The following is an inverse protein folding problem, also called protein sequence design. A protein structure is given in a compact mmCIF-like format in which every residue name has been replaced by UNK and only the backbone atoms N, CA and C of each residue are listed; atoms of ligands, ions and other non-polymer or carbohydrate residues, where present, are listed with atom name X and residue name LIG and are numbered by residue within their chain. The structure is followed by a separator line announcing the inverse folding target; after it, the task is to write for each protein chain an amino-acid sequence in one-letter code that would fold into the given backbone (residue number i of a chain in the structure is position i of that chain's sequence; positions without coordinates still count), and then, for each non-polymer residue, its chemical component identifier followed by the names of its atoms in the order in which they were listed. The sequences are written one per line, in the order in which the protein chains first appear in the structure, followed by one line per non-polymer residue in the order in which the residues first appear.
data_IF_480705064043
#
_entry.id   IF_480705064043
#
_cell.length_a   1.000
_cell.length_b   1.000
_cell.length_c   1.000
_cell.angle_alpha   90.00
_cell.angle_beta   90.00
_cell.angle_gamma   90.00
#
_symmetry.space_group_name_H-M   'P 1'
#
loop_
_entity.id
_entity.type
_entity.pdbx_description
1 polymer ?
#
# COMPACT_ATOMS: atom_id res chain seq x y z
N UNK A 1 -1.45 10.19 -1.39
CA UNK A 1 -0.81 9.13 -0.98
C UNK A 1 0.56 9.07 -0.05
N UNK A 2 1.41 9.79 -0.96
CA UNK A 2 2.74 9.27 -0.72
C UNK A 2 2.89 10.30 1.09
N UNK A 3 2.90 11.25 1.24
CA UNK A 3 2.15 11.58 2.64
C UNK A 3 2.10 10.69 3.79
N UNK A 4 0.80 9.93 3.68
CA UNK A 4 0.25 9.36 4.24
C UNK A 4 1.34 7.35 4.30
N UNK A 5 1.97 7.43 3.73
CA UNK A 5 3.17 6.31 3.67
C UNK A 5 4.44 7.20 4.35
N UNK A 6 4.47 8.45 4.35
CA UNK A 6 5.66 8.95 5.31
C UNK A 6 5.07 9.19 6.89
N UNK A 7 3.74 9.48 6.86
CA UNK A 7 3.34 9.09 8.49
C UNK A 7 2.86 7.81 8.66
N UNK A 8 3.03 7.06 8.29
CA UNK A 8 2.77 5.36 8.78
C UNK A 8 4.11 4.98 9.57
N UNK A 9 4.06 4.06 10.65
CA UNK A 9 5.29 3.95 10.85
C UNK A 9 5.35 2.27 10.81
N UNK A 10 6.39 2.00 9.65
CA UNK A 10 6.36 0.69 9.03
C UNK A 10 7.60 0.09 9.63
N UNK A 11 7.73 0.89 10.99
CA UNK A 11 8.25 -0.82 12.18
C UNK A 11 7.95 -1.51 12.84
N UNK A 12 6.56 -1.04 12.83
CA UNK A 12 5.49 -2.28 13.53
C UNK A 12 4.96 -3.12 12.26
N UNK A 13 5.69 -2.98 11.06
CA UNK A 13 5.28 -3.92 9.75
C UNK A 13 6.05 -5.30 9.76
N UNK A 14 5.46 -5.97 9.04
CA UNK A 14 6.35 -6.91 8.41
C UNK A 14 7.79 -6.14 7.30
N UNK A 15 7.46 -5.65 6.69
CA UNK A 15 8.35 -4.78 5.71
C UNK A 15 9.48 -4.17 6.36
N UNK A 16 9.41 -3.49 7.80
CA UNK A 16 10.10 -3.17 8.76
C UNK A 16 10.77 -1.05 7.44
N UNK A 17 11.47 -0.59 8.37
CA UNK A 17 11.55 0.69 7.76
C UNK A 17 11.86 1.00 5.89
N UNK A 18 11.83 2.00 5.53
CA UNK A 18 11.81 2.42 4.40
C UNK A 18 12.95 1.92 3.77
N UNK A 19 14.32 2.31 4.56
CA UNK A 19 15.60 2.52 4.07
C UNK A 19 16.13 1.04 3.95
N UNK A 20 15.38 -0.10 4.50
CA UNK A 20 15.35 -1.76 4.71
C UNK A 20 14.72 -2.26 2.89
N UNK A 21 14.05 -1.53 2.69
CA UNK A 21 13.68 -2.12 1.96
C UNK A 21 13.82 -2.36 0.54
N UNK A 22 13.39 -3.75 -0.09
CA UNK A 22 14.15 -4.53 -1.57
C UNK A 22 14.25 -2.69 -2.50
N UNK A 23 14.98 -2.94 -2.92
CA UNK A 23 15.04 -1.76 -4.51
C UNK A 23 13.92 -2.07 -5.42
N UNK A 24 13.43 -3.54 -5.64
CA UNK A 24 12.32 -3.81 -6.45
C UNK A 24 10.73 -2.91 -6.27
N UNK A 25 11.15 -3.22 -4.10
CA UNK A 25 9.67 -2.45 -3.67
C UNK A 25 9.31 -0.79 -3.97
N UNK A 26 10.58 -0.45 -3.84
CA UNK A 26 11.20 1.19 -4.08
C UNK A 26 10.52 1.77 -5.59
N UNK A 27 10.79 0.60 -6.50
CA UNK A 27 10.84 1.18 -7.79
C UNK A 27 9.16 0.56 -8.48
N UNK A 28 8.72 -0.49 -7.49
CA UNK A 28 7.24 -0.55 -8.08
C UNK A 28 6.30 0.70 -7.07
N UNK A 29 6.96 1.24 -6.31
CA UNK A 29 5.89 2.27 -5.73
C UNK A 29 6.30 3.63 -6.03
N UNK A 30 7.34 3.36 -6.73
CA UNK A 30 7.54 5.31 -7.53
C UNK A 30 6.60 4.59 -8.45
N UNK A 31 6.32 3.81 -9.54
CA UNK A 31 5.75 3.27 -10.61
C UNK A 31 4.07 4.15 -10.24
N UNK A 32 3.47 3.24 -9.00
CA UNK A 32 2.55 3.26 -8.30
C UNK A 32 1.96 4.57 -7.96
N UNK A 33 3.18 5.39 -7.28
CA UNK A 33 2.93 6.74 -6.53
C UNK A 33 2.59 7.78 -7.96
N UNK A 34 3.52 7.68 -8.77
CA UNK A 34 3.28 8.75 -10.26
C UNK A 34 2.13 8.39 -11.55
N UNK A 35 1.42 7.15 -11.04
CA UNK A 35 0.94 7.04 -12.40
C UNK A 35 -0.81 7.25 -12.07
N UNK A 36 -1.06 8.10 -12.98
CA UNK A 36 -2.25 8.53 -13.10
C UNK A 36 -3.95 7.48 -13.18
N UNK A 37 -3.46 6.71 -13.59
CA UNK A 37 -4.28 5.06 -13.68
C UNK A 37 -4.46 4.74 -12.42
N UNK A 38 -5.88 3.76 -11.65
CA UNK A 38 -6.13 3.44 -10.79
C UNK A 38 -4.69 1.71 -10.62
N UNK A 39 -4.21 1.90 -9.75
CA UNK A 39 -3.27 1.36 -9.25
C UNK A 39 -3.24 0.71 -7.55
N UNK A 40 -3.08 -0.41 -7.52
CA UNK A 40 -2.90 -1.18 -5.98
C UNK A 40 -1.38 -2.06 -6.50
N UNK A 41 -0.83 -2.37 -5.18
CA UNK A 41 0.30 -3.18 -5.35
C UNK A 41 0.13 -3.96 -4.14
N UNK A 42 -0.15 -5.56 -4.01
CA UNK A 42 1.09 -6.35 -3.06
C UNK A 42 1.73 -6.45 -2.89
N UNK A 43 2.69 -6.61 -1.79
CA UNK A 43 3.85 -7.16 -1.55
C UNK A 43 3.94 -8.09 -0.53
N UNK A 44 5.14 -8.84 -0.40
CA UNK A 44 5.29 -9.86 0.71
C UNK A 44 4.29 -10.89 1.03
N UNK A 45 4.91 -11.87 1.79
CA UNK A 45 4.15 -12.97 2.12
C UNK A 45 2.70 -12.86 2.43
N UNK A 46 2.65 -11.83 3.56
CA UNK A 46 1.77 -11.24 4.11
C UNK A 46 0.33 -10.10 3.48
N UNK A 47 0.91 -10.24 2.14
CA UNK A 47 0.26 -8.81 1.10
C UNK A 47 -0.03 -7.94 1.71
N UNK A 48 1.02 -6.90 1.68
CA UNK A 48 0.74 -5.55 2.64
C UNK A 48 0.18 -4.72 1.18
N UNK A 49 -0.97 -4.58 1.53
CA UNK A 49 -1.79 -3.58 0.39
C UNK A 49 -1.51 -1.85 0.75
N UNK A 50 -0.69 -1.75 -1.09
CA UNK A 50 -0.56 -0.08 -1.12
C UNK A 50 -1.32 0.03 -2.54
N UNK A 51 -1.24 1.49 -2.83
CA UNK A 51 -2.52 2.49 -3.58
C UNK A 51 -2.41 3.43 -3.51
N UNK A 52 -2.40 4.18 -4.98
CA UNK A 52 -2.45 5.83 -5.36
C UNK A 52 -3.76 6.29 -5.12
N UNK A 53 -3.28 7.45 -5.34
CA UNK A 53 -4.22 8.98 -4.91
C UNK A 53 -5.74 8.33 -6.36
N UNK A 54 -5.83 7.37 -6.99
CA UNK A 54 -6.74 7.26 -8.18
C UNK A 54 -7.37 6.22 -7.89
N UNK A 55 -6.76 5.44 -7.08
CA UNK A 55 -7.37 3.70 -6.83
C UNK A 55 -8.37 4.34 -5.15
N UNK A 56 -8.82 5.45 -4.78
CA UNK A 56 -9.50 6.02 -3.45
C UNK A 56 -10.67 6.13 -4.13
N UNK A 57 -11.52 6.06 -4.81
CA UNK A 57 -12.91 5.85 -5.53
C UNK A 57 -13.09 4.35 -5.00
N UNK A 58 -12.28 3.35 -5.88
CA UNK A 58 -12.68 2.02 -5.57
C UNK A 58 -12.52 1.59 -4.23
N UNK A 59 -11.76 2.08 -3.00
CA UNK A 59 -11.60 2.22 -1.58
C UNK A 59 -13.22 2.51 -0.99
N UNK A 60 -13.49 3.61 -1.67
CA UNK A 60 -14.28 4.30 -0.84
C UNK A 60 -14.06 4.26 0.70
N UNK A 61 -15.17 4.10 1.53
CA UNK A 61 -14.62 4.08 2.99
C UNK A 61 -13.99 3.33 3.78
N UNK A 62 -12.99 2.24 3.44
CA UNK A 62 -11.88 1.70 3.54
C UNK A 62 -10.26 2.78 3.66
N UNK A 63 -10.64 3.81 2.92
CA UNK A 63 -9.61 4.93 3.20
C UNK A 63 -9.50 6.08 4.29
N UNK A 64 -8.65 6.27 5.17
CA UNK A 64 -7.04 5.63 4.50
C UNK A 64 -6.61 4.39 5.84
N UNK A 65 -7.66 3.44 6.38
CA UNK A 65 -7.31 2.55 7.05
C UNK A 65 -6.62 1.00 6.36
N UNK A 66 -6.72 1.20 5.13
CA UNK A 66 -6.36 0.79 4.19
C UNK A 66 -5.04 0.56 3.97
N UNK A 67 -4.24 1.39 3.83
CA UNK A 67 -2.96 1.65 3.97
C UNK A 67 -1.91 0.34 4.55
N UNK A 68 -1.47 -0.21 3.86
CA UNK A 68 -0.32 -1.42 4.72
C UNK A 68 -1.21 -2.20 5.25
N UNK A 69 -2.51 -2.58 5.19
CA UNK A 69 -3.03 -3.52 5.67
C UNK A 69 -3.29 -4.15 5.02
N UNK A 70 -3.34 -6.14 5.54
CA UNK A 70 -3.14 -7.19 4.86
C UNK A 70 -4.56 -7.38 4.09
N UNK A 71 -4.20 -7.67 2.78
CA UNK A 71 -5.26 -7.68 1.92
C UNK A 71 -6.05 -8.69 2.11
N UNK A 72 -5.89 -9.97 2.77
CA UNK A 72 -6.76 -10.75 2.94
C UNK A 72 -8.25 -10.15 4.85
N UNK A 73 -7.46 -9.23 5.18
CA UNK A 73 -8.27 -8.55 6.00
C UNK A 73 -9.20 -7.29 5.14
N UNK A 74 -8.11 -6.69 4.41
CA UNK A 74 -9.10 -5.35 3.33
C UNK A 74 -10.08 -5.77 2.60
N UNK A 75 -9.58 -7.15 2.09
CA UNK A 75 -10.91 -7.90 1.21
C UNK A 75 -11.60 -8.82 0.97
N UNK A 76 -11.44 -9.17 2.93
CA UNK A 76 -12.50 -10.55 3.05
C UNK A 76 -13.65 -10.46 2.78
N UNK A 77 -14.40 -9.79 2.55
CA UNK A 77 -15.21 -9.24 1.39
C UNK A 77 -15.94 -10.22 0.27
N UNK A 78 -14.63 -10.75 -0.36
CA UNK A 78 -14.36 -10.87 -1.74
C UNK A 78 -13.79 -12.51 -1.99
N UNK A 79 -13.11 -12.67 -0.51
CA UNK A 79 -12.38 -13.93 -0.55
C UNK A 79 -13.54 -15.45 -0.09
#
# INVERSE_FOLDING_TARGET
MAELMRRHDWTATPLGPPRQWPDALKVALRLLLTSRFEMWLGWGPDIEFFYNDAYRPTLGHKHPRSLAMHTRELWAEIW
#
